data_IF_153135427888
#
_entry.id   IF_153135427888
#
_cell.length_a   1.000
_cell.length_b   1.000
_cell.length_c   1.000
_cell.angle_alpha   90.00
_cell.angle_beta   90.00
_cell.angle_gamma   90.00
#
_symmetry.space_group_name_H-M   'P 1'
#
loop_
_entity.id
_entity.type
_entity.pdbx_description
1 polymer ?
#
# COMPACT_ATOMS: atom_id res chain seq x y z
N UNK A 1 -21.51 11.65 -13.97
CA UNK A 1 -21.02 10.07 -13.39
C UNK A 1 -20.12 9.68 -13.98
N UNK A 2 -18.52 8.97 -13.78
CA UNK A 2 -17.83 8.82 -14.33
C UNK A 2 -17.23 7.57 -13.97
N UNK A 3 -17.54 6.27 -14.24
CA UNK A 3 -17.28 5.16 -14.30
C UNK A 3 -16.36 4.25 -12.85
N UNK A 4 -17.08 4.78 -11.70
CA UNK A 4 -16.27 3.85 -10.54
C UNK A 4 -17.59 2.06 -10.58
N UNK A 5 -17.06 1.12 -11.27
CA UNK A 5 -18.45 0.60 -11.41
C UNK A 5 -17.17 -0.70 -12.52
N UNK A 6 -16.43 -0.45 -13.14
CA UNK A 6 -16.54 -1.86 -14.15
C UNK A 6 -14.74 -2.62 -13.79
N UNK A 7 -13.86 -2.12 -13.12
CA UNK A 7 -12.49 -2.26 -12.94
C UNK A 7 -12.70 -3.10 -11.38
N UNK A 8 -13.41 -3.46 -10.75
CA UNK A 8 -13.38 -4.54 -9.81
C UNK A 8 -14.11 -5.65 -9.93
N UNK A 9 -14.47 -6.00 -11.15
CA UNK A 9 -15.72 -7.69 -11.39
C UNK A 9 -14.78 -8.78 -11.47
N UNK A 10 -13.07 -8.65 -11.18
CA UNK A 10 -12.32 -9.96 -11.56
C UNK A 10 -11.58 -9.45 -10.26
N UNK A 11 -11.87 -10.12 -8.92
CA UNK A 11 -11.04 -10.05 -7.85
C UNK A 11 -10.84 -11.58 -7.33
N UNK A 12 -11.42 -12.93 -8.67
CA UNK A 12 -11.51 -14.14 -8.92
C UNK A 12 -10.02 -14.80 -8.96
N UNK A 13 -8.68 -14.13 -8.98
CA UNK A 13 -7.59 -14.20 -9.08
C UNK A 13 -7.24 -14.26 -7.53
N UNK A 14 -7.13 -15.40 -7.61
CA UNK A 14 -7.06 -16.05 -5.95
C UNK A 14 -5.67 -15.23 -5.26
N UNK A 15 -5.61 -14.15 -4.37
CA UNK A 15 -4.58 -14.06 -3.96
C UNK A 15 -4.07 -14.75 -2.89
N UNK A 16 -2.81 -14.77 -3.20
CA UNK A 16 -1.67 -15.95 -2.76
C UNK A 16 -1.99 -15.82 -1.33
N UNK A 17 -2.69 -16.78 -0.40
CA UNK A 17 -2.97 -16.74 0.86
C UNK A 17 -1.98 -16.04 1.87
N UNK A 18 -0.68 -16.46 1.89
CA UNK A 18 0.23 -15.90 2.37
C UNK A 18 0.58 -14.45 2.32
N UNK A 19 -0.13 -13.68 0.66
CA UNK A 19 0.31 -12.18 0.74
C UNK A 19 -0.72 -11.58 1.72
N UNK A 20 -1.92 -12.14 1.61
CA UNK A 20 -3.22 -11.47 2.20
C UNK A 20 -2.52 -11.22 3.85
N UNK A 21 -2.29 -12.57 4.26
CA UNK A 21 -2.08 -12.73 5.55
C UNK A 21 -0.74 -11.30 6.20
N UNK A 22 0.37 -11.41 5.06
CA UNK A 22 0.94 -10.33 5.33
C UNK A 22 0.35 -8.97 5.17
N UNK A 23 -0.45 -8.28 3.85
CA UNK A 23 -0.89 -7.17 4.46
C UNK A 23 -2.25 -6.97 5.25
N UNK A 24 -2.75 -7.77 5.43
CA UNK A 24 -3.17 -8.21 7.03
C UNK A 24 -2.80 -7.31 8.05
N UNK A 25 -1.72 -7.89 8.09
CA UNK A 25 -0.50 -7.61 9.42
C UNK A 25 0.20 -6.22 9.62
N UNK A 26 0.47 -5.95 8.41
CA UNK A 26 0.81 -4.33 7.69
C UNK A 26 -0.57 -3.48 8.15
N UNK A 27 -1.34 -3.84 7.73
CA UNK A 27 -2.82 -2.84 7.62
C UNK A 27 -2.63 -2.46 9.18
N UNK A 28 -3.05 -3.57 10.53
CA UNK A 28 -3.06 -3.61 11.79
C UNK A 28 -1.74 -2.70 12.29
N UNK A 29 -0.30 -2.49 11.47
CA UNK A 29 0.85 -1.88 12.40
C UNK A 29 0.65 -0.54 11.69
N UNK A 30 0.15 -0.47 10.88
CA UNK A 30 -0.08 0.90 10.33
C UNK A 30 -0.82 1.67 10.91
N UNK A 31 -2.39 1.02 11.11
CA UNK A 31 -3.14 1.25 11.59
C UNK A 31 -2.73 1.78 13.43
N UNK A 32 -2.09 1.34 13.86
CA UNK A 32 -1.63 1.58 15.72
C UNK A 32 -0.55 2.45 14.84
N UNK A 33 0.07 2.58 14.51
CA UNK A 33 1.33 3.88 13.95
C UNK A 33 0.57 5.01 13.81
N UNK A 34 -0.29 5.02 13.26
CA UNK A 34 -1.83 6.32 13.03
C UNK A 34 -1.95 7.03 14.53
N UNK A 35 -2.66 5.88 14.99
CA UNK A 35 -3.20 6.36 15.94
C UNK A 35 -2.34 7.13 17.37
N UNK A 36 -0.64 6.14 17.08
CA UNK A 36 0.47 6.54 17.93
C UNK A 36 0.80 8.24 17.62
N UNK A 37 0.59 8.26 15.88
CA UNK A 37 1.06 9.47 15.24
C UNK A 37 0.26 10.59 15.85
N UNK A 38 -1.32 10.95 15.99
CA UNK A 38 -1.92 11.71 16.08
C UNK A 38 -2.01 11.46 17.56
N UNK A 39 -1.84 11.02 18.46
CA UNK A 39 -1.14 11.32 19.79
C UNK A 39 -0.07 12.20 20.40
N UNK A 40 0.95 11.72 19.56
CA UNK A 40 2.42 12.73 19.49
C UNK A 40 2.52 13.80 18.42
N UNK A 41 0.89 14.41 18.64
CA UNK A 41 1.17 15.93 17.45
C UNK A 41 1.71 15.12 15.97
N UNK A 42 1.49 14.19 15.38
CA UNK A 42 2.12 14.21 13.85
C UNK A 42 3.65 13.86 13.93
N UNK A 43 4.27 13.67 15.44
CA UNK A 43 5.45 13.81 15.18
C UNK A 43 6.38 12.10 13.76
N UNK A 44 7.13 13.18 13.51
CA UNK A 44 7.92 13.11 11.92
C UNK A 44 8.34 11.47 11.73
N UNK A 45 9.00 10.54 12.85
CA UNK A 45 8.74 9.97 12.88
C UNK A 45 7.98 9.12 12.81
N UNK A 46 6.60 8.91 13.53
CA UNK A 46 5.81 8.14 13.19
C UNK A 46 5.23 8.40 11.45
N UNK A 47 5.11 9.20 11.09
CA UNK A 47 4.47 9.71 9.70
C UNK A 47 5.67 8.76 8.72
N UNK A 48 6.68 8.84 8.91
CA UNK A 48 8.28 8.54 8.04
C UNK A 48 7.54 6.55 8.43
N UNK A 49 6.83 6.52 9.43
CA UNK A 49 6.82 4.54 9.22
C UNK A 49 5.48 4.67 9.05
N UNK A 50 4.68 5.17 8.88
CA UNK A 50 3.40 4.82 8.23
C UNK A 50 3.59 4.81 6.46
N UNK A 51 4.46 5.88 5.72
CA UNK A 51 4.55 6.26 4.72
C UNK A 51 5.00 4.92 4.28
N UNK A 52 6.24 5.02 4.57
CA UNK A 52 7.34 3.85 3.84
C UNK A 52 6.27 2.36 3.95
N UNK A 53 5.62 1.63 5.62
CA UNK A 53 4.85 0.95 5.30
C UNK A 53 3.43 0.97 4.28
N UNK A 54 3.05 2.15 3.81
CA UNK A 54 1.87 2.06 3.01
C UNK A 54 2.81 1.88 1.77
N UNK A 55 4.03 2.33 1.69
CA UNK A 55 4.91 2.01 0.02
C UNK A 55 5.43 0.45 -0.21
N UNK A 56 5.36 -0.15 1.16
CA UNK A 56 5.91 -1.79 1.12
C UNK A 56 4.35 -2.32 0.93
N UNK A 57 3.55 -2.23 1.18
CA UNK A 57 2.18 -2.38 1.07
C UNK A 57 1.82 -2.51 -0.19
N UNK A 58 2.01 -1.19 -0.88
CA UNK A 58 1.55 -1.26 -2.75
C UNK A 58 2.63 -1.58 -3.30
N UNK A 59 3.54 -1.82 -3.24
CA UNK A 59 4.75 -2.71 -3.21
C UNK A 59 4.70 -4.23 -3.96
N UNK A 60 4.10 -4.58 -2.87
CA UNK A 60 4.00 -5.77 -2.63
C UNK A 60 2.33 -6.56 -2.80
N UNK A 61 1.40 -5.68 -3.16
CA UNK A 61 0.38 -5.88 -3.85
C UNK A 61 0.61 -5.52 -5.52
N UNK A 62 1.58 -4.69 -5.58
CA UNK A 62 2.33 -4.63 -7.52
C UNK A 62 2.89 -6.09 -7.63
N UNK A 63 3.86 -6.32 -7.02
CA UNK A 63 4.39 -8.16 -7.30
C UNK A 63 3.19 -9.12 -7.37
N UNK A 64 2.34 -9.19 -6.39
CA UNK A 64 1.15 -9.94 -6.43
C UNK A 64 0.83 -9.94 -7.82
N UNK A 65 -0.43 -8.67 -8.46
CA UNK A 65 -0.87 -7.87 -9.30
C UNK A 65 0.12 -8.96 -10.46
N UNK A 66 1.57 -8.86 -10.53
CA UNK A 66 2.83 -9.31 -11.70
C UNK A 66 2.52 -10.49 -11.48
N UNK A 67 2.23 -11.16 -10.16
CA UNK A 67 2.47 -12.76 -10.59
C UNK A 67 1.47 -13.61 -11.31
N UNK A 68 -0.15 -12.66 -10.96
CA UNK A 68 -1.08 -13.49 -11.49
C UNK A 68 -1.85 -12.80 -13.02
N UNK A 69 -0.28 -12.21 -13.48
CA UNK A 69 -0.66 -11.96 -15.46
C UNK A 69 -1.85 -11.04 -15.26
N UNK A 70 -2.70 -10.15 -14.23
CA UNK A 70 -3.29 -9.10 -14.34
C UNK A 70 -3.27 -8.16 -15.55
N UNK A 71 -3.71 -6.95 -16.06
CA UNK A 71 -3.52 -6.00 -16.92
C UNK A 71 -2.20 -5.09 -16.54
N UNK A 72 -1.29 -4.96 -17.51
CA UNK A 72 0.25 -4.18 -17.12
C UNK A 72 0.05 -3.10 -16.34
N UNK A 73 -0.88 -2.57 -16.81
CA UNK A 73 -1.32 -0.71 -16.54
C UNK A 73 -1.82 -1.12 -14.69
N UNK A 74 -2.48 -1.71 -14.25
CA UNK A 74 -2.76 -2.19 -12.68
C UNK A 74 -1.50 -2.62 -12.45
N UNK A 75 -0.02 -3.13 -12.40
CA UNK A 75 0.54 -3.64 -12.15
C UNK A 75 1.69 -2.04 -11.35
N UNK A 76 1.36 -1.28 -13.17
CA UNK A 76 2.18 0.20 -12.71
C UNK A 76 1.94 1.00 -12.05
N UNK A 77 0.51 0.90 -11.97
CA UNK A 77 -0.36 2.01 -10.99
C UNK A 77 0.28 1.79 -9.58
N UNK A 78 0.11 0.64 -9.12
CA UNK A 78 0.80 -0.13 -7.70
C UNK A 78 1.85 0.12 -7.93
N UNK A 79 2.68 0.09 -8.65
CA UNK A 79 3.97 0.17 -8.31
C UNK A 79 4.30 2.17 -7.63
N UNK A 80 3.71 2.42 -9.29
CA UNK A 80 4.03 3.92 -9.03
C UNK A 80 3.53 4.39 -7.62
N UNK A 81 2.23 3.67 -6.98
CA UNK A 81 2.18 4.60 -6.08
C UNK A 81 3.17 4.06 -4.86
N UNK A 82 3.68 3.15 -4.83
CA UNK A 82 4.64 2.75 -3.85
C UNK A 82 5.89 3.68 -3.74
N UNK A 83 6.34 4.25 -5.06
CA UNK A 83 7.39 4.61 -5.51
C UNK A 83 7.12 6.33 -4.73
N UNK A 84 5.89 6.62 -5.14
CA UNK A 84 5.42 7.81 -4.08
C UNK A 84 5.33 8.07 -2.78
N UNK A 85 4.18 6.55 -1.87
CA UNK A 85 5.32 6.62 -0.57
C UNK A 85 6.50 6.48 -0.10
N UNK A 86 7.70 5.93 -0.93
CA UNK A 86 8.93 5.96 -0.49
C UNK A 86 9.63 7.65 -0.96
N UNK A 87 8.89 8.04 -1.75
CA UNK A 87 10.04 9.45 -2.16
C UNK A 87 9.35 10.11 -0.91
N UNK A 88 7.72 10.20 -0.53
CA UNK A 88 7.39 11.59 0.40
C UNK A 88 7.99 10.74 2.22
N UNK A 89 8.14 9.33 2.14
CA UNK A 89 8.88 8.93 3.44
C UNK A 89 10.55 9.63 3.55
N UNK A 90 11.04 9.49 1.92
CA UNK A 90 12.34 9.90 2.50
C UNK A 90 12.51 11.66 2.42
N UNK A 91 11.11 11.84 2.08
CA UNK A 91 11.07 13.62 2.36
C UNK A 91 11.22 14.32 2.93
N UNK A 92 10.39 13.21 4.13
CA UNK A 92 10.46 13.56 5.47
C UNK A 92 11.54 13.40 6.27
N UNK A 93 12.22 12.76 5.83
CA UNK A 93 13.39 12.06 6.92
C UNK A 93 14.57 13.27 6.70
N UNK A 94 14.43 14.37 6.36
CA UNK A 94 15.62 15.21 5.71
C UNK A 94 15.24 16.80 6.54
#
# INVERSE_FOLDING_TARGET
MVGIGIFFQEQQLKSSKPVIFLQLIIAIVTAVLMVICIINDFAFIYMKWIFLLLGISSAIEGVEKYKMKMPKKAFLTDLGIACVWFVIAYSVMD
#
